data_IF_817613050067
#
_entry.id   IF_817613050067
#
_cell.length_a   1.000
_cell.length_b   1.000
_cell.length_c   1.000
_cell.angle_alpha   90.00
_cell.angle_beta   90.00
_cell.angle_gamma   90.00
#
_symmetry.space_group_name_H-M   'P 1'
#
loop_
_entity.id
_entity.type
_entity.pdbx_description
1 polymer ?
#
# COMPACT_ATOMS: atom_id res chain seq x y z
N UNK A 1 10.50 0.31 -8.11
CA UNK A 1 10.89 -1.13 -7.34
C UNK A 1 10.10 -1.21 -5.97
N UNK A 2 10.21 -2.71 -5.59
CA UNK A 2 9.01 -3.24 -4.00
C UNK A 2 10.57 -3.22 -3.21
N UNK A 3 9.70 -2.29 -2.08
CA UNK A 3 10.25 -2.39 -1.39
C UNK A 3 10.57 -3.61 -0.15
N UNK A 4 12.10 -4.36 0.55
CA UNK A 4 11.76 -5.60 1.60
C UNK A 4 10.79 -4.93 2.52
N UNK A 5 9.91 -5.32 3.21
CA UNK A 5 9.31 -5.05 4.36
C UNK A 5 9.59 -6.03 5.66
N UNK A 6 11.14 -6.95 5.54
CA UNK A 6 11.21 -7.35 6.81
C UNK A 6 11.79 -6.93 7.92
N UNK A 7 12.32 -5.63 7.56
CA UNK A 7 13.05 -5.04 8.80
C UNK A 7 14.28 -5.49 8.68
N UNK A 8 14.85 -6.19 7.40
CA UNK A 8 16.22 -6.66 7.02
C UNK A 8 16.72 -6.25 5.93
N UNK A 9 17.66 -7.24 5.28
CA UNK A 9 18.12 -7.01 3.71
C UNK A 9 17.41 -8.42 2.79
N UNK A 10 16.58 -9.22 4.02
CA UNK A 10 16.67 -10.96 3.48
C UNK A 10 15.21 -11.11 3.50
N UNK A 11 14.46 -11.19 4.46
CA UNK A 11 13.06 -11.60 4.81
C UNK A 11 12.22 -10.26 3.85
N UNK A 12 11.30 -11.43 3.21
CA UNK A 12 10.08 -10.11 2.35
C UNK A 12 9.00 -9.01 3.10
N UNK A 13 9.03 -9.88 4.22
CA UNK A 13 8.15 -9.42 5.23
C UNK A 13 8.62 -10.27 6.63
N UNK A 14 8.62 -9.26 7.58
CA UNK A 14 9.14 -9.67 9.17
C UNK A 14 8.85 -11.08 9.83
N UNK A 15 9.62 -12.09 10.13
CA UNK A 15 8.99 -13.44 10.10
C UNK A 15 8.21 -13.53 11.27
N UNK A 16 7.96 -12.12 11.98
CA UNK A 16 7.30 -12.38 13.10
C UNK A 16 5.80 -11.81 13.06
N UNK A 17 5.04 -11.57 12.00
CA UNK A 17 4.14 -11.13 11.89
C UNK A 17 3.18 -12.45 10.56
N UNK A 18 4.09 -13.35 9.92
CA UNK A 18 3.84 -13.84 8.44
C UNK A 18 2.78 -15.05 9.18
N UNK A 19 2.71 -15.53 10.22
CA UNK A 19 1.50 -15.85 10.69
C UNK A 19 0.19 -15.40 10.48
N UNK A 20 0.09 -14.27 11.80
CA UNK A 20 -0.76 -13.46 11.87
C UNK A 20 -1.30 -12.99 10.30
N UNK A 21 -0.73 -12.02 9.49
CA UNK A 21 -0.84 -11.98 8.23
C UNK A 21 -1.19 -13.09 7.53
N UNK A 22 -0.93 -14.44 7.51
CA UNK A 22 -1.98 -15.42 6.67
C UNK A 22 -2.83 -15.91 7.16
N UNK A 23 -3.29 -15.46 8.56
CA UNK A 23 -4.80 -15.74 9.08
C UNK A 23 -5.83 -14.65 8.78
N UNK A 24 -5.24 -13.18 8.54
CA UNK A 24 -6.29 -12.32 8.25
C UNK A 24 -6.08 -12.22 6.75
N UNK A 25 -7.53 -12.72 6.75
CA UNK A 25 -8.04 -12.62 5.38
C UNK A 25 -8.66 -11.17 5.02
N UNK A 26 -8.50 -10.56 3.63
CA UNK A 26 -8.96 -9.44 3.22
C UNK A 26 -10.05 -9.56 1.89
N UNK A 27 -10.91 -8.72 2.02
CA UNK A 27 -11.32 -9.09 -0.01
C UNK A 27 -11.45 -8.22 -0.43
N UNK A 28 -11.52 -8.17 -1.80
CA UNK A 28 -10.12 -7.70 -2.54
C UNK A 28 -11.34 -7.65 -4.02
N UNK A 29 -11.55 -6.36 -4.75
CA UNK A 29 -11.86 -6.50 -6.05
C UNK A 29 -10.95 -7.50 -6.72
N UNK A 30 -10.13 -7.35 -6.86
CA UNK A 30 -9.52 -8.25 -8.42
C UNK A 30 -9.22 -9.85 -7.95
N UNK A 31 -8.86 -9.59 -6.15
CA UNK A 31 -8.56 -11.14 -5.98
C UNK A 31 -9.61 -11.71 -4.94
N UNK A 32 -10.26 -11.49 -4.71
CA UNK A 32 -11.42 -11.84 -3.64
C UNK A 32 -10.53 -11.95 -2.47
N UNK A 33 -11.61 -13.21 -1.69
CA UNK A 33 -11.20 -13.22 -0.85
C UNK A 33 -9.19 -14.04 -0.36
N UNK A 34 -8.66 -13.34 -0.08
CA UNK A 34 -6.97 -13.39 0.09
C UNK A 34 -6.54 -13.18 1.22
N UNK A 35 -5.07 -13.92 1.73
CA UNK A 35 -4.80 -13.17 3.15
C UNK A 35 -3.92 -12.48 2.53
N UNK A 36 -3.77 -11.74 3.93
CA UNK A 36 -2.96 -10.17 4.03
C UNK A 36 -1.73 -10.65 3.61
N UNK A 37 -0.80 -11.26 3.78
CA UNK A 37 0.51 -12.00 3.52
C UNK A 37 0.38 -11.92 1.94
N UNK A 38 -0.36 -12.57 1.29
CA UNK A 38 -0.64 -13.06 0.15
C UNK A 38 -0.72 -11.98 -0.79
N UNK A 39 -1.42 -10.78 -1.07
CA UNK A 39 -1.94 -10.10 -1.29
C UNK A 39 -0.26 -8.90 -1.10
N UNK A 40 0.02 -8.65 -0.13
CA UNK A 40 1.44 -8.25 0.31
C UNK A 40 2.17 -8.95 -0.97
N UNK A 41 2.52 -9.67 -1.04
CA UNK A 41 3.58 -10.59 -2.10
C UNK A 41 3.11 -10.32 -3.48
N UNK A 42 2.22 -10.89 -3.86
CA UNK A 42 1.54 -10.46 -4.93
C UNK A 42 1.57 -9.03 -5.13
N UNK A 43 1.52 -7.40 -4.82
CA UNK A 43 1.57 -6.07 -4.91
C UNK A 43 3.05 -6.21 -4.63
N UNK A 44 4.07 -6.88 -4.59
CA UNK A 44 5.63 -6.69 -4.18
C UNK A 44 5.81 -7.69 -5.70
N UNK A 45 5.42 -8.78 -5.89
CA UNK A 45 6.11 -8.93 -7.28
C UNK A 45 5.31 -7.95 -8.76
N UNK A 46 3.83 -7.55 -8.56
CA UNK A 46 3.60 -6.03 -9.42
C UNK A 46 4.44 -5.36 -9.53
N UNK A 47 4.72 -4.62 -8.14
CA UNK A 47 5.50 -3.34 -8.13
C UNK A 47 7.21 -3.79 -8.78
N UNK A 48 7.73 -5.14 -8.58
CA UNK A 48 9.04 -5.29 -9.40
C UNK A 48 8.28 -5.10 -10.75
N UNK A 49 7.73 -5.48 -11.83
CA UNK A 49 7.79 -5.57 -12.96
C UNK A 49 7.11 -4.02 -13.86
N UNK A 50 6.81 -3.10 -12.59
CA UNK A 50 6.71 -1.41 -12.83
C UNK A 50 5.76 -1.08 -12.31
N UNK A 51 5.61 0.38 -12.52
CA UNK A 51 4.38 1.29 -11.96
C UNK A 51 3.44 0.98 -12.64
N UNK A 52 3.65 0.61 -14.35
CA UNK A 52 2.89 0.64 -15.29
C UNK A 52 1.32 -0.91 -14.86
N UNK A 53 2.34 -2.01 -14.27
CA UNK A 53 1.62 -3.34 -13.55
C UNK A 53 0.82 -2.51 -12.50
N UNK A 54 1.68 -2.09 -11.60
CA UNK A 54 0.98 -1.48 -10.30
C UNK A 54 1.74 -0.42 -9.88
N UNK A 55 0.86 0.55 -8.78
CA UNK A 55 1.43 1.51 -8.47
C UNK A 55 0.34 1.56 -7.09
N UNK A 56 0.76 1.87 -6.05
CA UNK A 56 0.04 2.37 -5.01
C UNK A 56 -0.12 3.31 -4.76
N UNK A 57 0.04 4.30 -5.66
CA UNK A 57 -0.49 5.73 -5.67
C UNK A 57 -1.72 6.41 -6.91
N UNK A 58 -2.32 4.95 -7.26
CA UNK A 58 -3.35 5.07 -8.01
C UNK A 58 -4.70 5.26 -6.55
N UNK A 59 -5.70 6.09 -7.16
CA UNK A 59 -6.56 6.52 -6.75
C UNK A 59 -8.12 5.54 -6.73
N UNK A 60 -9.24 5.59 -5.84
CA UNK A 60 -9.59 6.68 -5.02
C UNK A 60 -9.00 6.41 -3.69
N UNK A 61 -8.10 7.81 -3.45
CA UNK A 61 -7.08 7.71 -1.79
C UNK A 61 -7.76 9.19 -1.50
N UNK A 62 -8.27 8.34 -0.24
CA UNK A 62 -8.86 9.99 0.78
C UNK A 62 -7.14 9.98 2.10
N UNK A 63 -7.39 11.47 2.25
CA UNK A 63 -6.67 11.00 3.70
C UNK A 63 -7.69 10.61 5.05
N UNK A 64 -7.06 10.81 6.40
CA UNK A 64 -7.54 10.16 7.84
C UNK A 64 -8.58 10.84 8.01
N UNK A 65 -8.85 12.50 7.32
CA UNK A 65 -10.26 13.35 7.67
C UNK A 65 -11.41 13.11 6.54
N UNK A 66 -11.33 11.63 5.76
CA UNK A 66 -12.05 11.69 4.48
C UNK A 66 -11.99 12.96 3.48
N UNK A 67 -10.94 13.72 3.28
CA UNK A 67 -11.05 14.53 1.96
C UNK A 67 -10.03 13.37 1.06
N UNK A 68 -10.72 13.83 -0.44
CA UNK A 68 -10.24 13.21 -1.62
C UNK A 68 -8.36 14.05 -2.06
N UNK A 69 -7.73 13.04 -2.08
CA UNK A 69 -6.24 13.33 -2.04
C UNK A 69 -6.21 12.74 -3.60
N UNK A 70 -6.46 11.93 -4.25
CA UNK A 70 -6.28 11.58 -5.50
C UNK A 70 -7.38 10.71 -5.91
N UNK A 71 -7.94 11.39 -6.86
CA UNK A 71 -9.32 10.45 -7.95
C UNK A 71 -9.27 9.26 -8.58
N UNK A 72 -10.63 8.02 -8.36
CA UNK A 72 -10.47 7.03 -8.93
C UNK A 72 -9.42 7.05 -10.44
N UNK A 73 -8.76 6.25 -10.16
CA UNK A 73 -8.15 5.85 -11.41
C UNK A 73 -7.03 6.69 -11.97
N UNK A 74 -6.90 7.49 -11.00
CA UNK A 74 -5.85 8.82 -11.45
C UNK A 74 -4.24 8.80 -10.81
N UNK A 75 -3.45 8.26 -11.12
CA UNK A 75 -1.75 8.00 -10.63
C UNK A 75 -1.43 9.53 -10.60
N UNK A 76 -1.20 9.35 -9.64
CA UNK A 76 -0.25 10.71 -8.44
C UNK A 76 0.74 10.84 -9.81
N UNK A 77 1.37 12.30 -9.65
CA UNK A 77 2.40 12.39 -10.00
C UNK A 77 3.62 12.94 -9.33
N UNK A 78 5.23 13.04 -10.02
CA UNK A 78 6.15 13.17 -8.99
C UNK A 78 5.86 14.43 -8.09
N UNK A 79 5.13 15.41 -8.74
CA UNK A 79 5.50 16.93 -7.98
C UNK A 79 4.06 16.46 -6.27
N UNK A 80 2.62 15.74 -6.21
CA UNK A 80 2.02 15.20 -5.97
C UNK A 80 2.74 14.76 -4.93
N UNK A 81 3.67 13.15 -4.75
CA UNK A 81 4.09 12.44 -4.27
C UNK A 81 5.25 12.91 -3.31
N UNK A 82 6.37 14.22 -3.82
CA UNK A 82 7.15 14.98 -3.39
C UNK A 82 6.62 15.97 -2.08
N UNK A 83 4.92 16.30 -2.40
CA UNK A 83 4.10 17.37 -1.42
C UNK A 83 3.33 16.52 -0.36
N UNK A 84 3.27 15.31 -0.53
CA UNK A 84 2.20 14.58 0.24
C UNK A 84 2.68 15.46 1.58
N UNK A 85 1.27 15.74 2.00
CA UNK A 85 1.25 16.24 3.26
C UNK A 85 -0.39 16.24 3.73
N UNK A 86 -0.58 14.80 4.04
CA UNK A 86 -1.64 14.08 4.62
C UNK A 86 -1.14 12.78 5.10
N UNK A 87 -2.15 12.11 5.89
CA UNK A 87 -1.96 10.60 6.35
C UNK A 87 -2.72 10.24 5.21
N UNK A 88 -3.17 8.95 5.07
CA UNK A 88 -3.97 8.35 4.24
C UNK A 88 -5.00 8.05 5.04
N UNK A 89 -6.31 7.10 5.23
CA UNK A 89 -7.30 6.75 5.76
C UNK A 89 -6.77 5.77 6.30
N UNK A 90 -7.04 5.15 7.39
CA UNK A 90 -6.85 4.12 8.65
C UNK A 90 -5.30 4.62 9.30
N UNK A 91 -4.78 5.58 9.36
CA UNK A 91 -3.60 6.50 9.62
C UNK A 91 -4.04 7.28 10.85
N UNK A 92 -3.74 6.91 12.09
CA UNK A 92 -4.28 7.64 13.50
C UNK A 92 -2.80 8.69 13.48
N UNK A 93 -3.60 9.91 13.35
CA UNK A 93 -2.03 10.71 14.17
C UNK A 93 -2.53 12.29 13.38
N UNK A 94 -2.15 12.95 13.49
CA UNK A 94 -2.03 14.58 12.99
C UNK A 94 -0.41 15.06 12.62
N UNK A 95 -0.27 15.68 11.32
CA UNK A 95 1.25 15.91 10.78
C UNK A 95 1.34 17.01 11.83
N UNK A 96 2.45 16.30 12.16
CA UNK A 96 3.07 17.90 13.23
C UNK A 96 3.53 19.04 12.60
N UNK A 97 3.22 20.43 13.41
CA UNK A 97 3.47 21.69 12.97
C UNK A 97 4.82 22.26 13.18
#
# INVERSE_FOLDING_TARGET
GAAILGGNETDPVNPKFVDDLKQAMVQTEEFGEISAYDLVMTRYDQMKQGVDVFDPFVGPISDNKGNLQIPAGERASKDDLLSIMYYVDNVEGTIPQ
#
